data_IF_964322947245
#
_entry.id   IF_964322947245
#
_cell.length_a   1.000
_cell.length_b   1.000
_cell.length_c   1.000
_cell.angle_alpha   90.00
_cell.angle_beta   90.00
_cell.angle_gamma   90.00
#
_symmetry.space_group_name_H-M   'P 1'
#
loop_
_entity.id
_entity.type
_entity.pdbx_description
1 polymer ?
#
# COMPACT_ATOMS: atom_id res chain seq x y z
N UNK A 1 -12.66 -11.10 -0.10
CA UNK A 1 -11.60 -11.58 -0.88
C UNK A 1 -10.36 -10.52 -0.37
N UNK A 2 -10.23 -8.95 0.12
CA UNK A 2 -9.32 -8.77 1.05
C UNK A 2 -9.26 -8.80 2.19
N UNK A 3 -10.01 -9.26 2.61
CA UNK A 3 -10.54 -9.32 4.24
C UNK A 3 -10.06 -11.28 4.48
N UNK A 4 -10.21 -11.36 3.68
CA UNK A 4 -9.34 -12.66 3.43
C UNK A 4 -8.27 -13.04 3.24
N UNK A 5 -7.48 -12.38 2.71
CA UNK A 5 -6.16 -12.14 2.74
C UNK A 5 -5.80 -12.11 3.57
N UNK A 6 -5.77 -11.69 4.84
CA UNK A 6 -5.46 -11.09 6.41
C UNK A 6 -5.59 -9.16 6.32
N UNK A 7 -5.89 -8.70 5.73
CA UNK A 7 -6.12 -6.88 5.40
C UNK A 7 -6.78 -6.68 6.75
N UNK A 8 -6.30 -5.62 7.60
CA UNK A 8 -7.21 -5.54 8.67
C UNK A 8 -7.85 -3.61 8.48
N UNK A 9 -9.02 -3.38 7.65
CA UNK A 9 -9.60 -1.84 7.38
C UNK A 9 -10.99 -1.96 7.71
N UNK A 10 -11.45 -0.73 8.20
CA UNK A 10 -12.90 -0.44 8.45
C UNK A 10 -13.85 0.25 6.84
N UNK A 11 -13.03 0.43 6.42
CA UNK A 11 -13.63 0.93 5.12
C UNK A 11 -14.88 -0.28 4.26
N UNK A 12 -16.02 0.41 4.14
CA UNK A 12 -16.81 -0.42 3.60
C UNK A 12 -16.97 -0.52 2.16
N UNK A 13 -15.84 0.30 1.08
CA UNK A 13 -16.13 0.41 0.02
C UNK A 13 -14.35 0.10 -0.42
N UNK A 14 -14.30 -0.42 -1.80
CA UNK A 14 -13.01 -1.23 -2.04
C UNK A 14 -13.21 -0.82 -3.60
N UNK A 15 -12.34 -0.50 -4.43
CA UNK A 15 -11.04 0.39 -3.83
C UNK A 15 -10.90 1.72 -2.95
N UNK A 16 -10.27 2.04 -1.99
CA UNK A 16 -10.74 3.17 -1.18
C UNK A 16 -9.75 4.27 -2.46
N UNK A 17 -10.55 4.96 -2.75
CA UNK A 17 -10.42 6.64 -3.55
C UNK A 17 -10.10 7.88 -3.12
N UNK A 18 -8.77 8.40 -3.01
CA UNK A 18 -8.57 9.47 -2.33
C UNK A 18 -8.35 10.61 -3.54
N UNK A 19 -9.04 11.80 -2.85
CA UNK A 19 -8.50 12.97 -4.11
C UNK A 19 -6.75 13.48 -3.74
N UNK A 20 -6.59 13.71 -5.48
CA UNK A 20 -5.15 14.26 -6.20
C UNK A 20 -4.10 14.91 -5.46
N UNK A 21 -5.11 15.90 -4.23
CA UNK A 21 -4.39 16.50 -2.98
C UNK A 21 -3.68 16.13 -2.00
N UNK A 22 -3.69 14.20 -2.03
CA UNK A 22 -2.98 13.42 -1.17
C UNK A 22 -2.17 13.09 -1.42
N UNK A 23 -1.36 13.37 -2.98
CA UNK A 23 -0.41 13.58 -3.55
C UNK A 23 0.83 14.36 -3.07
N UNK A 24 0.34 15.44 -2.67
CA UNK A 24 1.35 16.33 -2.21
C UNK A 24 2.15 16.82 -0.93
N UNK A 25 1.20 15.57 -0.16
CA UNK A 25 1.62 15.42 1.51
C UNK A 25 3.26 15.11 1.29
N UNK A 26 4.23 15.70 1.92
CA UNK A 26 5.42 15.17 2.35
C UNK A 26 5.88 14.94 3.34
N UNK A 27 5.10 14.79 4.96
CA UNK A 27 5.25 14.64 6.06
C UNK A 27 4.63 13.36 6.77
N UNK A 28 5.20 12.05 6.27
CA UNK A 28 4.60 10.81 7.51
C UNK A 28 3.48 11.23 7.98
N UNK A 29 3.41 12.00 9.21
CA UNK A 29 2.75 11.98 10.34
C UNK A 29 1.26 12.79 9.82
N UNK A 30 1.25 13.55 8.90
CA UNK A 30 -0.05 14.13 7.68
C UNK A 30 -0.48 13.12 7.41
N UNK A 31 0.07 12.18 6.42
CA UNK A 31 -0.21 10.39 5.60
C UNK A 31 -0.94 10.18 6.68
N UNK A 32 -0.42 9.44 8.35
CA UNK A 32 -1.11 9.21 9.28
C UNK A 32 -2.47 9.23 9.37
N UNK A 33 -2.02 10.50 9.60
CA UNK A 33 -3.62 11.02 10.22
C UNK A 33 -4.94 10.96 8.96
N UNK A 34 -4.62 11.47 7.53
CA UNK A 34 -4.82 10.72 6.87
C UNK A 34 -6.38 9.17 6.78
N UNK A 35 -4.44 8.81 7.15
CA UNK A 35 -5.35 7.26 7.03
C UNK A 35 -5.71 6.52 7.83
N UNK A 36 -5.78 7.11 9.29
CA UNK A 36 -6.55 7.19 10.08
C UNK A 36 -7.89 7.35 10.10
N UNK A 37 -8.08 8.93 9.32
CA UNK A 37 -9.35 9.01 9.11
C UNK A 37 -10.30 8.45 8.01
N UNK A 38 -9.23 7.77 7.07
CA UNK A 38 -10.06 6.55 6.26
C UNK A 38 -9.97 5.56 6.46
N UNK A 39 -10.07 5.36 8.05
CA UNK A 39 -9.75 4.24 8.50
C UNK A 39 -9.34 2.83 8.01
N UNK A 40 -7.95 3.28 6.87
CA UNK A 40 -7.09 1.98 6.67
C UNK A 40 -5.57 1.46 6.94
N UNK A 41 -5.61 2.55 8.44
CA UNK A 41 -4.32 2.66 9.19
C UNK A 41 -4.43 1.31 10.10
N UNK A 42 -5.54 0.66 10.26
CA UNK A 42 -5.10 -0.86 10.95
C UNK A 42 -4.13 -1.84 10.49
N UNK A 43 -4.48 -1.63 8.84
CA UNK A 43 -3.62 -2.82 7.84
C UNK A 43 -2.05 -2.34 8.23
N UNK A 44 -1.75 -1.05 7.95
CA UNK A 44 -0.15 -0.84 8.29
C UNK A 44 -0.01 -1.30 9.96
N UNK A 45 -0.58 -0.82 10.81
CA UNK A 45 -0.12 -1.51 12.43
C UNK A 45 -0.32 -2.88 12.00
N UNK A 46 -0.89 -3.48 11.57
CA UNK A 46 -0.78 -5.26 11.56
C UNK A 46 0.33 -5.59 10.79
N UNK A 47 0.57 -5.10 9.77
CA UNK A 47 2.20 -4.75 8.95
C UNK A 47 3.32 -4.59 9.97
N UNK A 48 3.15 -3.57 10.71
CA UNK A 48 4.24 -3.42 11.71
C UNK A 48 4.57 -4.42 12.96
N UNK A 49 3.72 -4.87 13.67
CA UNK A 49 3.50 -5.56 14.54
C UNK A 49 4.02 -7.24 13.96
N UNK A 50 3.37 -7.57 11.95
CA UNK A 50 3.56 -9.11 11.40
C UNK A 50 4.99 -8.91 11.08
N UNK A 51 5.81 -7.78 11.40
CA UNK A 51 7.05 -7.37 10.95
C UNK A 51 8.02 -8.76 12.12
N UNK A 52 8.79 -9.76 11.36
CA UNK A 52 9.38 -10.32 12.45
C UNK A 52 11.44 -11.04 11.73
N UNK A 53 11.50 -11.49 12.82
CA UNK A 53 13.08 -12.10 12.06
C UNK A 53 12.83 -13.55 11.52
N UNK A 54 13.08 -13.57 9.81
CA UNK A 54 13.39 -14.52 9.12
C UNK A 54 14.16 -15.51 9.84
N UNK A 55 13.31 -17.12 9.63
CA UNK A 55 13.76 -18.03 10.22
C UNK A 55 14.97 -18.77 8.92
N UNK A 56 15.85 -19.56 9.62
CA UNK A 56 16.66 -20.21 8.77
C UNK A 56 18.03 -19.24 8.32
N UNK A 57 18.85 -19.40 7.37
CA UNK A 57 20.14 -19.05 7.09
C UNK A 57 19.79 -17.35 6.38
N UNK A 58 18.56 -17.86 5.55
CA UNK A 58 17.88 -15.76 5.25
C UNK A 58 18.71 -14.80 5.88
N UNK A 59 18.08 -15.12 7.19
CA UNK A 59 18.73 -13.76 8.49
C UNK A 59 20.24 -13.75 8.18
N UNK A 60 21.39 -14.63 7.79
CA UNK A 60 22.63 -14.12 8.00
C UNK A 60 22.98 -13.73 6.57
N UNK A 61 22.01 -13.49 5.26
CA UNK A 61 22.08 -13.45 4.27
C UNK A 61 21.79 -11.70 3.32
N UNK A 62 21.86 -10.72 4.95
CA UNK A 62 21.27 -9.31 5.04
C UNK A 62 19.72 -8.92 4.44
N UNK A 63 18.72 -10.51 4.99
CA UNK A 63 17.39 -10.59 4.58
C UNK A 63 17.18 -10.94 6.18
N UNK A 64 17.38 -10.09 6.74
CA UNK A 64 16.91 -10.52 8.64
C UNK A 64 15.25 -10.44 8.90
N UNK A 65 14.54 -9.33 8.31
CA UNK A 65 12.81 -9.12 8.41
C UNK A 65 12.07 -9.49 7.45
N UNK A 66 10.98 -10.13 7.69
CA UNK A 66 10.29 -10.28 6.99
C UNK A 66 8.95 -9.32 7.27
N UNK A 67 8.03 -8.54 6.38
CA UNK A 67 7.72 -7.49 6.79
C UNK A 67 6.40 -7.95 5.86
N UNK A 68 4.84 -8.33 6.64
CA UNK A 68 3.56 -8.40 5.26
C UNK A 68 3.42 -7.19 4.76
N UNK A 69 3.20 -7.82 3.86
CA UNK A 69 2.32 -6.66 2.76
C UNK A 69 1.27 -6.23 2.97
N UNK A 70 1.38 -4.53 3.31
CA UNK A 70 -0.22 -3.83 3.83
C UNK A 70 -1.03 -3.37 2.20
N UNK A 71 -1.04 -2.11 2.27
CA UNK A 71 -1.63 -1.20 1.35
C UNK A 71 -0.90 -1.23 0.26
N UNK A 72 -1.20 -1.20 -1.00
CA UNK A 72 -0.58 -0.65 -2.36
C UNK A 72 -1.47 0.46 -2.54
N UNK A 73 -0.41 1.73 -2.45
CA UNK A 73 -0.96 2.84 -2.89
C UNK A 73 -0.33 2.88 -4.57
N UNK A 74 -1.81 3.65 -5.10
CA UNK A 74 -1.66 3.86 -6.88
C UNK A 74 -2.05 5.02 -7.13
N UNK A 75 -0.74 6.07 -7.28
CA UNK A 75 -0.81 7.87 -7.67
C UNK A 75 -0.03 7.83 -8.89
N UNK A 76 -0.90 9.01 -9.79
CA UNK A 76 -0.16 9.50 -10.81
C UNK A 76 0.96 10.37 -10.67
N UNK A 77 1.26 10.91 -9.47
CA UNK A 77 2.62 11.32 -9.39
C UNK A 77 3.05 10.68 -7.47
N UNK A 78 4.17 10.01 -7.87
CA UNK A 78 4.85 9.65 -6.50
C UNK A 78 5.76 10.37 -6.07
N UNK A 79 6.18 11.51 -6.48
CA UNK A 79 7.31 12.48 -6.06
C UNK A 79 7.28 12.89 -4.59
N UNK A 80 6.51 13.53 -4.20
CA UNK A 80 5.79 13.84 -2.95
C UNK A 80 5.33 13.04 -1.62
N UNK A 81 4.84 12.06 -2.06
CA UNK A 81 4.04 11.20 -1.11
C UNK A 81 5.09 9.61 -1.12
N UNK A 82 5.76 9.40 -1.98
CA UNK A 82 7.26 8.92 -1.87
C UNK A 82 7.63 8.88 -0.57
N UNK A 83 8.47 10.24 -0.47
CA UNK A 83 8.89 10.67 1.42
C UNK A 83 8.21 10.32 1.97
N UNK A 84 6.76 10.84 2.32
CA UNK A 84 5.94 10.23 3.33
C UNK A 84 5.62 9.27 3.85
N UNK A 85 5.61 8.30 2.78
CA UNK A 85 5.20 6.70 2.74
C UNK A 85 6.02 5.58 2.72
N UNK A 86 7.36 6.16 2.27
CA UNK A 86 7.83 4.64 2.12
C UNK A 86 9.04 4.38 3.56
N UNK A 87 8.52 5.07 4.84
CA UNK A 87 8.90 4.70 6.13
C UNK A 87 7.80 4.05 6.74
N UNK A 88 6.84 4.14 6.21
CA UNK A 88 5.45 2.73 6.63
C UNK A 88 6.15 1.00 6.41
N UNK A 89 5.84 0.18 7.38
CA UNK A 89 5.80 -1.02 6.91
C UNK A 89 5.08 -1.32 6.08
N UNK A 90 5.33 -2.30 5.35
CA UNK A 90 4.67 -3.17 4.00
C UNK A 90 3.93 -2.43 3.44
N UNK A 91 4.12 -0.91 3.02
CA UNK A 91 3.50 -0.14 2.05
C UNK A 91 4.23 -0.42 0.50
N UNK A 92 3.32 -0.48 0.04
CA UNK A 92 4.17 0.15 -1.94
C UNK A 92 3.53 1.15 -2.77
N UNK A 93 4.12 1.78 -3.28
CA UNK A 93 3.64 3.04 -4.05
C UNK A 93 4.09 2.54 -6.12
N UNK A 94 2.71 2.64 -6.04
CA UNK A 94 3.02 2.44 -7.70
C UNK A 94 2.41 3.28 -8.69
N UNK A 95 3.08 3.46 -9.55
CA UNK A 95 1.98 4.92 -10.93
C UNK A 95 1.15 3.37 -11.55
N UNK A 96 0.13 3.92 -12.18
CA UNK A 96 -0.67 3.26 -13.23
C UNK A 96 0.15 2.46 -13.91
N UNK A 97 0.90 2.88 -14.88
CA UNK A 97 2.12 2.21 -16.05
C UNK A 97 2.71 1.05 -14.88
N UNK A 98 3.05 1.20 -13.39
CA UNK A 98 3.65 0.02 -12.97
C UNK A 98 3.16 -0.96 -12.62
N UNK A 99 1.89 -1.13 -12.56
CA UNK A 99 0.61 -2.00 -11.97
C UNK A 99 1.22 -3.23 -12.75
N UNK A 100 1.32 -4.39 -11.98
CA UNK A 100 1.37 -5.38 -12.62
C UNK A 100 1.01 -6.60 -11.88
N UNK A 101 1.19 -8.08 -12.09
CA UNK A 101 0.44 -9.14 -11.45
C UNK A 101 1.28 -9.35 -9.79
N UNK A 102 2.63 -9.10 -10.02
CA UNK A 102 3.39 -9.57 -8.42
C UNK A 102 3.07 -8.54 -7.43
N UNK A 103 3.00 -6.85 -7.67
CA UNK A 103 2.17 -5.86 -7.01
C UNK A 103 0.91 -5.52 -6.38
N UNK A 104 0.20 -6.31 -7.24
CA UNK A 104 -1.31 -6.70 -7.22
C UNK A 104 -1.58 -7.99 -6.21
N UNK A 105 -1.05 -9.16 -6.59
CA UNK A 105 -1.36 -10.29 -5.93
C UNK A 105 0.17 -10.96 -5.58
N UNK A 106 0.79 -10.02 -4.50
CA UNK A 106 1.96 -10.50 -4.23
C UNK A 106 2.06 -12.09 -3.27
N UNK A 107 2.93 -13.33 -3.82
CA UNK A 107 3.17 -14.42 -3.41
C UNK A 107 1.68 -15.27 -4.32
N UNK A 108 1.42 -14.90 -5.62
CA UNK A 108 0.03 -15.26 -6.07
C UNK A 108 -1.60 -15.30 -5.28
N UNK A 109 -1.46 -14.69 -3.86
CA UNK A 109 -2.59 -14.30 -3.02
C UNK A 109 -3.14 -13.23 -3.73
N UNK A 110 -4.10 -13.08 -4.85
CA UNK A 110 -5.27 -11.96 -4.90
C UNK A 110 -5.97 -11.43 -3.97
N UNK A 111 -6.10 -9.51 -3.74
CA UNK A 111 -6.79 -8.95 -3.27
C UNK A 111 -6.16 -8.53 -1.98
N UNK A 112 -4.74 -7.75 -2.59
CA UNK A 112 -4.10 -6.48 -1.63
C UNK A 112 -5.39 -5.04 -1.52
N UNK A 113 -5.36 -4.56 -0.40
CA UNK A 113 -5.92 -3.38 -0.04
C UNK A 113 -4.82 -2.40 -0.96
N UNK A 114 -6.12 -1.45 -1.64
CA UNK A 114 -5.59 -1.12 -2.89
C UNK A 114 -6.42 0.90 -2.46
N UNK A 115 -5.46 1.61 -2.82
CA UNK A 115 -6.21 2.84 -2.20
C UNK A 115 -5.43 3.78 -3.58
N UNK A 116 -6.14 4.19 -4.06
CA UNK A 116 -6.05 4.96 -5.81
C UNK A 116 -6.18 6.96 -5.22
N UNK A 117 -5.62 7.68 -6.11
CA UNK A 117 -5.96 9.01 -6.65
C UNK A 117 -6.78 8.82 -7.57
N UNK A 118 -7.92 9.39 -7.30
CA UNK A 118 -8.92 10.28 -8.46
C UNK A 118 -7.81 10.23 -10.20
N UNK A 119 -6.86 10.82 -10.16
CA UNK A 119 -6.13 10.65 -11.39
C UNK A 119 -5.35 9.62 -12.00
N UNK A 120 -4.83 9.01 -10.88
CA UNK A 120 -4.55 7.25 -11.34
C UNK A 120 -5.51 6.32 -11.77
N UNK A 121 -6.45 6.55 -11.32
CA UNK A 121 -8.00 5.73 -11.52
C UNK A 121 -8.72 6.16 -12.67
N UNK A 122 -8.30 7.57 -13.50
CA UNK A 122 -8.61 7.76 -14.57
C UNK A 122 -8.08 7.44 -15.66
N UNK A 123 -6.56 7.34 -15.42
CA UNK A 123 -5.26 6.95 -16.08
C UNK A 123 -5.67 5.09 -16.21
N UNK A 124 -5.82 4.30 -15.23
CA UNK A 124 -6.09 3.25 -15.75
C UNK A 124 -7.55 2.78 -16.35
N UNK A 125 -8.63 4.22 -15.84
CA UNK A 125 -9.55 3.57 -16.47
C UNK A 125 -9.48 3.66 -18.67
N UNK A 126 -8.59 4.74 -18.57
CA UNK A 126 -7.66 4.92 -20.36
C UNK A 126 -7.22 4.08 -20.60
N UNK A 127 -7.07 2.63 -19.95
CA UNK A 127 -6.02 1.96 -20.60
C UNK A 127 -6.67 1.33 -21.53
N UNK A 128 -6.09 0.96 -22.91
CA UNK A 128 -6.67 0.21 -24.43
C UNK A 128 -6.14 -1.43 -24.01
N UNK A 129 -7.23 -2.01 -24.05
CA UNK A 129 -6.96 -3.73 -24.20
C UNK A 129 -6.35 -3.83 -25.30
#
# INVERSE_FOLDING_TARGET
>A
MVKRRGHKFTVESLPVILEDRFELIEKTREAIDVLKSVGVFGDILRSKEGTKIRAGRGKSRGRKYITPKSILFVVKDKSHLSKALKNLPGVDIVRPQGLNAYVLAPGGHPGRLLVMTEGALNEVRGWKI
#
